data_IF_660852804900
#
_entry.id   IF_660852804900
#
_cell.length_a   1.000
_cell.length_b   1.000
_cell.length_c   1.000
_cell.angle_alpha   90.00
_cell.angle_beta   90.00
_cell.angle_gamma   90.00
#
_symmetry.space_group_name_H-M   'P 1'
#
loop_
_entity.id
_entity.type
_entity.pdbx_description
1 polymer ?
#
# COMPACT_ATOMS: atom_id res chain seq x y z
N UNK A 1 6.13 20.34 -10.16
CA UNK A 1 6.04 19.24 -9.73
C UNK A 1 7.24 18.13 -9.47
N UNK A 2 6.83 17.20 -8.88
CA UNK A 2 8.49 16.42 -8.41
C UNK A 2 8.74 15.83 -9.68
N UNK A 3 9.94 16.00 -10.46
CA UNK A 3 10.34 15.81 -11.71
C UNK A 3 10.63 14.11 -11.64
N UNK A 4 11.33 13.96 -10.35
CA UNK A 4 11.93 12.27 -10.15
C UNK A 4 10.48 11.28 -10.10
N UNK A 5 9.57 12.03 -9.96
CA UNK A 5 8.11 11.32 -9.66
C UNK A 5 7.00 10.83 -11.09
N UNK A 6 7.81 11.67 -11.83
CA UNK A 6 7.35 11.89 -13.35
C UNK A 6 7.97 10.78 -14.08
N UNK A 7 9.36 10.80 -13.88
CA UNK A 7 10.50 9.76 -14.65
C UNK A 7 10.23 8.75 -13.92
N UNK A 8 9.53 8.52 -12.78
CA UNK A 8 9.43 7.02 -12.10
C UNK A 8 7.92 6.68 -13.35
N UNK A 9 6.78 7.25 -13.12
CA UNK A 9 6.13 6.89 -13.51
C UNK A 9 6.03 6.76 -15.16
N UNK A 10 6.73 7.59 -15.99
CA UNK A 10 7.02 7.17 -17.38
C UNK A 10 8.12 5.95 -17.62
N UNK A 11 8.52 5.83 -16.89
CA UNK A 11 10.07 4.61 -17.28
C UNK A 11 9.03 2.94 -16.62
N UNK A 12 8.18 3.14 -15.50
CA UNK A 12 7.34 2.08 -15.56
C UNK A 12 6.23 1.92 -16.57
N UNK A 13 5.58 2.84 -16.66
CA UNK A 13 4.99 2.54 -18.69
C UNK A 13 5.91 2.03 -19.31
N UNK A 14 7.03 2.55 -19.43
CA UNK A 14 7.77 2.02 -20.70
C UNK A 14 8.22 0.42 -20.34
N UNK A 15 8.45 0.00 -19.27
CA UNK A 15 8.42 -1.57 -18.87
C UNK A 15 7.40 -1.97 -19.07
N UNK A 16 6.17 -1.20 -19.01
CA UNK A 16 5.09 -2.22 -19.47
C UNK A 16 3.73 -2.88 -18.16
N UNK A 17 4.04 -1.97 -17.45
CA UNK A 17 3.23 -1.53 -15.85
C UNK A 17 2.29 -1.85 -16.54
N UNK A 18 1.05 -1.92 -15.64
CA UNK A 18 -0.45 -1.22 -15.56
C UNK A 18 -0.42 -0.25 -14.87
N UNK A 19 -1.43 0.39 -15.16
CA UNK A 19 -1.41 2.07 -14.33
C UNK A 19 -1.55 1.98 -12.88
N UNK A 20 -2.23 0.97 -12.15
CA UNK A 20 -2.78 0.07 -11.32
C UNK A 20 -1.68 -0.26 -10.37
N UNK A 21 -0.69 -1.22 -11.23
CA UNK A 21 0.52 -1.16 -10.64
C UNK A 21 1.43 -0.36 -10.41
N UNK A 22 1.71 0.74 -11.89
CA UNK A 22 2.12 1.77 -10.93
C UNK A 22 1.69 2.29 -9.89
N UNK A 23 0.40 2.82 -9.73
CA UNK A 23 0.11 3.50 -8.70
C UNK A 23 0.63 3.43 -7.93
N UNK A 24 0.45 1.61 -7.07
CA UNK A 24 1.38 0.78 -6.28
C UNK A 24 2.53 1.42 -5.87
N UNK A 25 3.11 1.39 -6.49
CA UNK A 25 4.98 1.37 -6.94
C UNK A 25 5.45 2.76 -6.49
N UNK A 26 4.29 3.58 -6.80
CA UNK A 26 4.30 5.43 -6.58
C UNK A 26 4.11 5.92 -5.24
N UNK A 27 3.24 4.90 -4.16
CA UNK A 27 2.16 5.26 -3.45
C UNK A 27 1.54 6.09 -3.79
N UNK A 28 0.49 6.35 -5.18
CA UNK A 28 0.08 7.46 -5.66
C UNK A 28 -1.52 6.77 -5.87
N UNK A 29 -2.98 7.52 -6.13
CA UNK A 29 -4.10 7.12 -6.53
C UNK A 29 -3.63 6.54 -7.97
N UNK A 30 -4.39 6.04 -8.35
CA UNK A 30 -4.38 5.34 -10.19
C UNK A 30 -4.58 6.57 -10.73
N UNK A 31 -5.84 7.40 -10.45
CA UNK A 31 -5.81 8.38 -11.37
C UNK A 31 -4.65 9.81 -11.71
N UNK A 32 -3.62 9.92 -10.23
CA UNK A 32 -2.43 10.83 -10.73
C UNK A 32 -1.47 9.61 -11.36
N UNK A 33 -1.55 8.91 -10.68
CA UNK A 33 -0.51 7.91 -11.84
C UNK A 33 -0.76 7.87 -13.47
N UNK A 34 -2.39 7.63 -13.69
CA UNK A 34 -2.44 8.07 -14.75
C UNK A 34 -2.51 9.53 -15.81
N UNK A 35 -2.72 10.32 -14.52
CA UNK A 35 -2.52 11.71 -15.00
C UNK A 35 -0.46 11.23 -15.26
N UNK A 36 0.26 11.06 -14.83
CA UNK A 36 1.53 11.53 -14.95
C UNK A 36 1.87 10.43 -15.79
N UNK A 37 1.17 9.70 -16.49
CA UNK A 37 1.46 8.73 -17.35
C UNK A 37 1.13 9.22 -18.55
N UNK A 38 0.26 10.01 -18.91
CA UNK A 38 -0.61 10.96 -20.11
C UNK A 38 0.23 12.45 -20.43
N UNK A 39 0.14 12.98 -19.38
CA UNK A 39 1.26 14.03 -19.08
C UNK A 39 2.40 14.48 -18.67
N UNK A 40 3.18 12.95 -18.59
CA UNK A 40 4.58 13.02 -18.29
C UNK A 40 5.88 14.07 -19.36
N UNK A 41 5.65 13.74 -19.90
CA UNK A 41 6.60 14.25 -21.52
C UNK A 41 6.72 15.99 -21.22
N UNK A 42 4.88 16.41 -21.39
CA UNK A 42 4.51 17.59 -21.22
C UNK A 42 5.19 18.21 -20.08
N UNK A 43 4.84 17.34 -19.25
CA UNK A 43 5.59 18.21 -17.50
C UNK A 43 7.19 18.33 -17.32
N UNK A 44 7.62 17.44 -18.16
CA UNK A 44 8.90 17.94 -18.00
C UNK A 44 9.86 18.66 -19.08
N UNK A 45 9.27 18.89 -19.95
CA UNK A 45 9.51 20.25 -20.98
C UNK A 45 8.95 21.17 -20.28
N UNK A 46 7.78 21.38 -19.42
CA UNK A 46 7.41 23.04 -19.67
C UNK A 46 8.26 23.43 -18.38
N UNK A 47 8.15 24.78 -18.53
CA UNK A 47 8.59 25.59 -17.27
C UNK A 47 7.18 26.06 -16.23
N UNK A 48 8.06 25.78 -15.03
CA UNK A 48 6.58 25.91 -13.79
C UNK A 48 5.97 27.31 -13.92
N UNK A 49 5.60 27.67 -15.57
CA UNK A 49 5.09 29.10 -15.36
C UNK A 49 3.53 29.34 -15.74
N UNK A 50 3.15 28.27 -15.87
CA UNK A 50 1.62 28.32 -16.98
C UNK A 50 0.57 26.71 -16.24
N UNK A 51 0.34 26.38 -14.99
CA UNK A 51 -0.45 25.75 -15.02
C UNK A 51 -1.91 26.71 -14.35
N UNK A 52 -2.89 27.12 -15.28
CA UNK A 52 -4.26 27.06 -15.05
C UNK A 52 -4.98 26.77 -14.07
N UNK A 53 -5.33 27.58 -13.22
CA UNK A 53 -6.40 26.99 -12.35
C UNK A 53 -7.95 26.43 -12.68
N UNK A 54 -7.49 25.05 -12.92
CA UNK A 54 -8.23 24.05 -12.57
C UNK A 54 -8.35 23.28 -11.36
N UNK A 55 -9.59 23.07 -10.45
CA UNK A 55 -9.44 22.58 -9.78
C UNK A 55 -8.55 21.08 -9.11
N UNK A 56 -7.77 21.53 -8.28
CA UNK A 56 -6.68 20.83 -8.11
C UNK A 56 -7.02 19.25 -7.34
N UNK A 57 -7.51 18.27 -8.13
CA UNK A 57 -7.43 17.44 -7.36
C UNK A 57 -6.05 17.00 -6.70
N UNK A 58 -5.78 17.20 -5.34
CA UNK A 58 -4.67 17.06 -4.16
C UNK A 58 -4.35 15.75 -4.04
N UNK A 59 -3.19 14.98 -4.56
CA UNK A 59 -3.03 13.69 -3.83
C UNK A 59 -1.71 14.01 -3.23
N UNK A 60 -1.30 12.87 -1.86
CA UNK A 60 -0.41 12.87 -0.77
C UNK A 60 0.57 12.03 -1.92
N UNK A 61 1.43 12.50 -2.41
CA UNK A 61 3.21 11.38 -2.69
C UNK A 61 3.56 10.90 -1.18
N UNK A 62 3.79 9.97 -1.34
CA UNK A 62 4.29 8.82 -0.05
C UNK A 62 5.88 8.38 -0.40
N UNK A 63 6.94 9.22 -0.25
CA UNK A 63 7.94 8.07 -0.18
C UNK A 63 8.67 8.40 1.32
N UNK A 64 9.46 6.97 0.92
CA UNK A 64 9.56 6.52 2.83
C UNK A 64 10.79 5.79 2.28
N UNK A 65 11.64 5.40 1.05
CA UNK A 65 12.76 4.56 1.13
C UNK A 65 13.89 4.81 1.51
N UNK A 66 14.32 5.88 2.38
CA UNK A 66 14.99 6.23 3.86
C UNK A 66 14.78 4.95 4.61
N UNK A 67 13.42 4.81 5.17
CA UNK A 67 13.04 3.65 6.28
C UNK A 67 12.86 2.57 5.58
N UNK A 68 12.34 2.08 4.53
CA UNK A 68 12.64 0.74 3.43
C UNK A 68 13.99 0.32 3.50
N UNK A 69 14.72 0.91 2.86
CA UNK A 69 16.47 0.57 2.82
C UNK A 69 16.96 0.14 3.50
N UNK A 70 16.35 0.58 5.08
CA UNK A 70 17.49 0.71 6.54
C UNK A 70 17.23 -0.71 7.57
N UNK A 71 18.08 -2.07 7.09
CA UNK A 71 17.12 -2.77 8.04
C UNK A 71 16.96 -2.40 9.63
N UNK A 72 17.56 -1.55 10.38
CA UNK A 72 17.79 -1.13 11.52
C UNK A 72 16.04 0.06 11.64
N UNK A 73 15.91 0.44 10.88
CA UNK A 73 14.73 1.50 11.26
C UNK A 73 13.64 0.82 10.57
N UNK A 74 13.74 0.11 9.32
CA UNK A 74 12.19 -1.29 9.14
C UNK A 74 12.09 -1.80 9.94
N UNK A 75 13.18 -2.08 11.43
CA UNK A 75 12.79 -3.46 12.44
C UNK A 75 12.16 -2.23 13.61
N UNK A 76 12.71 -1.07 13.39
CA UNK A 76 12.04 -0.26 14.46
C UNK A 76 10.70 0.15 14.23
N UNK A 77 10.41 0.43 13.00
CA UNK A 77 8.73 0.42 12.61
C UNK A 77 8.02 -0.60 12.81
N UNK A 78 8.14 -1.98 12.41
CA UNK A 78 7.75 -3.32 12.54
C UNK A 78 7.58 -3.74 14.34
N UNK A 79 8.67 -2.96 15.15
CA UNK A 79 8.34 -3.17 16.86
C UNK A 79 7.02 -2.32 16.92
N UNK A 80 7.69 -0.86 16.41
CA UNK A 80 6.03 -0.06 17.02
C UNK A 80 5.00 -0.95 16.00
N UNK A 81 4.66 -1.05 15.18
CA UNK A 81 3.80 -2.20 15.00
C UNK A 81 2.97 -2.92 15.47
N UNK A 82 3.69 -3.80 16.02
CA UNK A 82 3.62 -4.96 16.76
C UNK A 82 3.08 -4.56 18.19
N UNK A 83 3.69 -3.65 18.61
CA UNK A 83 3.39 -2.56 20.55
C UNK A 83 2.02 -2.09 20.07
N UNK A 84 1.70 -1.81 18.71
CA UNK A 84 -0.26 -1.64 18.66
C UNK A 84 -1.51 -2.88 18.12
N UNK A 85 -0.33 -3.76 18.26
CA UNK A 85 -1.56 -4.97 18.17
C UNK A 85 -1.91 -5.91 19.64
N UNK A 86 -0.72 -5.14 20.65
CA UNK A 86 -0.09 -5.63 21.48
C UNK A 86 -1.72 -6.36 22.68
N UNK A 87 -3.17 -6.01 22.53
CA UNK A 87 -4.18 -6.31 23.24
C UNK A 87 -5.19 -6.92 22.22
N UNK A 88 -4.35 -7.38 21.45
CA UNK A 88 -5.47 -8.40 20.02
C UNK A 88 -4.19 -9.78 19.88
N UNK A 89 -5.56 -10.62 19.93
CA UNK A 89 -5.34 -12.13 20.12
C UNK A 89 -5.49 -12.66 18.45
N UNK A 90 -4.18 -13.49 17.97
CA UNK A 90 -4.37 -13.85 16.41
C UNK A 90 -3.17 -14.81 16.55
N UNK A 91 -3.17 -15.73 15.86
CA UNK A 91 -2.36 -16.76 15.34
C UNK A 91 -1.22 -16.63 14.13
N UNK A 92 -1.67 -15.43 13.56
CA UNK A 92 -0.85 -15.35 12.34
C UNK A 92 -0.81 -13.90 11.54
N UNK A 93 0.39 -13.31 10.66
CA UNK A 93 0.38 -12.48 10.45
C UNK A 93 -0.11 -12.66 8.73
N UNK A 94 -0.38 -11.97 7.62
CA UNK A 94 -0.36 -11.67 6.42
C UNK A 94 0.20 -10.68 6.01
N UNK A 95 1.11 -10.48 5.12
CA UNK A 95 2.01 -9.54 4.20
C UNK A 95 1.33 -9.35 3.39
N UNK A 96 1.17 -8.22 3.05
CA UNK A 96 0.68 -8.17 1.27
C UNK A 96 2.12 -7.48 0.64
N UNK A 97 2.05 -8.26 -0.19
CA UNK A 97 3.31 -8.08 -1.41
C UNK A 97 3.21 -6.43 -2.04
N UNK A 98 4.47 -5.88 -1.87
CA UNK A 98 5.38 -5.99 -1.83
C UNK A 98 5.65 -5.80 -0.66
N UNK A 99 5.03 -4.15 -0.34
CA UNK A 99 5.53 -2.96 0.76
C UNK A 99 5.33 -4.23 2.18
N UNK A 100 4.07 -4.92 2.76
CA UNK A 100 4.08 -5.46 3.58
C UNK A 100 4.75 -6.11 4.09
N UNK A 101 5.20 -6.92 3.56
CA UNK A 101 6.08 -8.14 3.44
C UNK A 101 7.44 -8.26 4.05
N UNK A 102 8.38 -7.14 4.25
CA UNK A 102 9.13 -6.50 5.31
C UNK A 102 8.79 -6.39 6.68
N UNK A 103 8.01 -6.13 6.03
CA UNK A 103 7.21 -5.63 7.61
C UNK A 103 6.53 -6.75 8.93
N UNK A 104 5.29 -7.34 7.66
CA UNK A 104 5.01 -8.61 8.61
C UNK A 104 5.60 -9.43 9.10
N UNK A 105 7.44 -9.67 8.26
CA UNK A 105 8.11 -10.70 8.59
C UNK A 105 9.00 -10.93 9.95
N UNK A 106 9.48 -8.83 9.98
CA UNK A 106 10.00 -8.83 11.34
C UNK A 106 8.94 -8.36 12.28
N UNK A 107 7.33 -8.62 12.31
CA UNK A 107 6.31 -8.65 13.38
C UNK A 107 6.18 -9.73 13.48
N UNK A 108 6.15 -11.02 12.91
CA UNK A 108 5.81 -12.10 13.06
C UNK A 108 6.90 -12.94 13.79
N UNK A 109 8.47 -12.42 13.52
CA UNK A 109 9.53 -12.64 13.90
C UNK A 109 9.32 -12.73 15.34
N UNK A 110 8.94 -11.14 15.79
CA UNK A 110 8.88 -10.37 17.12
C UNK A 110 8.42 -10.85 18.07
N UNK A 111 6.63 -11.18 17.53
CA UNK A 111 5.51 -11.59 18.44
C UNK A 111 5.24 -13.58 18.07
N UNK A 112 6.20 -13.75 18.16
CA UNK A 112 6.25 -15.14 17.70
C UNK A 112 4.82 -15.97 17.16
N UNK A 113 4.75 -15.56 15.81
CA UNK A 113 3.64 -15.65 15.07
C UNK A 113 3.65 -16.56 13.88
N UNK A 114 2.76 -16.96 13.13
CA UNK A 114 2.89 -17.82 11.46
C UNK A 114 3.19 -16.30 10.96
N UNK A 115 3.72 -16.87 9.53
CA UNK A 115 3.77 -16.02 8.37
C UNK A 115 3.38 -16.21 6.87
N UNK A 116 2.51 -15.09 6.36
CA UNK A 116 2.18 -15.43 5.25
C UNK A 116 2.22 -14.57 4.44
N UNK A 117 2.25 -14.66 3.01
CA UNK A 117 2.19 -13.70 2.19
C UNK A 117 1.02 -13.64 1.55
N UNK A 118 0.20 -12.44 1.12
CA UNK A 118 -0.94 -12.11 0.07
C UNK A 118 -0.05 -11.33 -1.14
N UNK A 119 -0.42 -12.04 -2.59
CA UNK A 119 0.36 -11.16 -3.65
C UNK A 119 -1.12 -10.59 -4.39
N UNK A 120 -1.30 -9.15 -4.15
CA UNK A 120 -2.43 -8.72 -5.40
C UNK A 120 -2.60 -9.24 -6.74
N UNK A 121 -3.51 -9.49 -7.23
CA UNK A 121 -3.37 -9.95 -8.89
C UNK A 121 -3.02 -9.21 -9.64
N UNK A 122 -2.93 -7.97 -9.50
CA UNK A 122 -2.39 -7.08 -10.38
C UNK A 122 -0.87 -6.91 -10.07
N UNK A 123 -0.26 -7.47 -9.09
CA UNK A 123 1.22 -7.92 -9.54
C UNK A 123 1.65 -8.85 -10.01
N UNK A 124 0.76 -9.59 -10.45
CA UNK A 124 1.45 -11.25 -10.58
C UNK A 124 1.61 -11.05 -12.28
N UNK A 125 2.88 -10.33 -12.95
CA UNK A 125 3.53 -10.23 -14.10
C UNK A 125 3.76 -11.52 -15.21
N UNK A 126 2.94 -11.65 -16.14
CA UNK A 126 3.48 -13.23 -16.88
C UNK A 126 1.59 -13.64 -17.63
N UNK A 127 2.44 -14.04 -18.60
CA UNK A 127 1.02 -14.66 -19.10
C UNK A 127 0.77 -16.85 -19.03
N UNK A 128 1.47 -16.89 -17.80
CA UNK A 128 0.89 -18.24 -17.38
C UNK A 128 -0.52 -18.34 -16.98
N UNK A 129 -1.46 -18.74 -17.79
CA UNK A 129 -2.57 -19.80 -17.14
C UNK A 129 -2.21 -20.75 -16.54
N UNK A 130 -1.43 -20.36 -14.94
CA UNK A 130 -1.00 -21.30 -14.21
C UNK A 130 -2.18 -20.83 -13.04
N UNK A 131 -2.70 -22.14 -13.09
CA UNK A 131 -3.72 -22.54 -11.71
C UNK A 131 -4.15 -21.27 -10.82
N UNK A 132 -5.44 -20.87 -11.14
CA UNK A 132 -6.30 -19.59 -10.83
C UNK A 132 -5.94 -19.74 -8.71
N UNK A 133 -5.47 -20.40 -8.57
CA UNK A 133 -5.96 -20.77 -6.78
C UNK A 133 -4.55 -21.05 -5.79
N UNK A 134 -3.42 -21.57 -6.62
CA UNK A 134 -2.36 -22.39 -5.39
C UNK A 134 -1.34 -21.40 -5.12
N UNK A 135 -1.60 -20.20 -6.05
CA UNK A 135 -0.06 -19.12 -4.88
C UNK A 135 -0.43 -18.23 -4.50
N UNK A 136 -1.76 -17.55 -4.35
CA UNK A 136 -2.27 -16.20 -3.92
C UNK A 136 -2.58 -16.63 -2.45
N UNK A 137 -1.87 -17.17 -1.47
CA UNK A 137 -2.66 -17.43 -0.04
C UNK A 137 -1.56 -18.81 0.21
N UNK A 138 -0.71 -18.51 0.75
CA UNK A 138 0.05 -19.47 1.94
C UNK A 138 -0.21 -19.33 3.39
N UNK A 139 -1.63 -19.13 3.32
CA UNK A 139 -1.91 -19.03 4.76
C UNK A 139 -2.51 -20.38 5.55
N UNK A 140 -1.95 -20.77 6.38
CA UNK A 140 -1.93 -22.30 7.30
C UNK A 140 -3.67 -22.12 6.90
N UNK A 141 -4.38 -23.61 7.39
CA UNK A 141 -5.63 -23.53 7.36
C UNK A 141 -5.83 -23.25 8.64
N UNK A 142 -7.38 -22.50 8.57
CA UNK A 142 -8.22 -21.95 10.02
C UNK A 142 -7.27 -20.99 10.59
N UNK A 143 -7.21 -20.03 11.65
CA UNK A 143 -6.67 -19.07 12.02
C UNK A 143 -7.30 -17.49 12.27
N UNK A 144 -7.02 -16.85 13.35
CA UNK A 144 -7.31 -15.33 13.46
C UNK A 144 -6.23 -14.79 13.06
N UNK A 145 -6.14 -14.21 11.97
CA UNK A 145 -4.83 -12.95 11.18
C UNK A 145 -4.81 -11.87 10.97
N UNK A 146 -3.61 -11.07 11.62
CA UNK A 146 -3.04 -9.69 11.17
C UNK A 146 -2.93 -9.56 10.09
N UNK A 147 -3.57 -8.58 9.01
CA UNK A 147 -2.92 -7.65 7.89
C UNK A 147 -2.04 -6.62 8.00
N UNK A 148 -1.00 -7.01 6.78
CA UNK A 148 -0.03 -5.79 6.82
C UNK A 148 0.17 -5.51 5.96
N UNK A 149 0.59 -3.87 5.57
CA UNK A 149 0.74 -3.22 4.35
C UNK A 149 1.65 -2.17 4.89
N UNK A 150 2.15 -1.69 3.71
CA UNK A 150 3.13 -0.06 4.13
C UNK A 150 1.84 1.02 4.04
N UNK A 151 1.59 1.53 3.19
CA UNK A 151 0.58 2.63 2.62
C UNK A 151 -0.90 1.94 2.15
N UNK A 152 -1.76 2.89 2.93
CA UNK A 152 -3.25 2.21 2.64
C UNK A 152 -3.65 3.78 1.63
N UNK A 153 -4.19 3.32 0.34
CA UNK A 153 -4.42 4.26 -0.38
C UNK A 153 -6.10 4.30 -0.54
N UNK A 154 -6.80 3.61 -1.13
CA UNK A 154 -8.01 3.16 -1.32
C UNK A 154 -8.68 2.16 -0.92
N UNK A 155 -7.90 1.21 0.02
CA UNK A 155 -7.93 0.32 0.48
C UNK A 155 -8.45 -0.95 -0.38
N UNK A 156 -8.71 -0.72 -1.73
CA UNK A 156 -9.43 -1.74 -2.49
C UNK A 156 -7.98 -3.43 -2.35
N UNK A 157 -6.92 -3.08 -2.31
CA UNK A 157 -5.75 -4.21 -1.93
C UNK A 157 -6.38 -4.81 -0.80
N UNK A 158 -6.68 -4.22 0.41
CA UNK A 158 -6.37 -4.28 1.65
C UNK A 158 -7.98 -5.59 1.77
N UNK A 159 -9.06 -4.73 1.10
CA UNK A 159 -10.74 -5.68 0.55
C UNK A 159 -10.52 -6.84 -0.27
N UNK A 160 -9.69 -7.07 -1.42
CA UNK A 160 -9.26 -8.25 -1.31
C UNK A 160 -8.49 -9.46 -0.93
N UNK A 161 -7.51 -8.82 0.17
CA UNK A 161 -7.08 -9.42 0.82
C UNK A 161 -7.75 -10.12 2.08
N UNK A 162 -8.75 -9.11 2.45
CA UNK A 162 -9.48 -9.66 3.43
C UNK A 162 -10.37 -10.64 3.47
N UNK A 163 -11.32 -10.41 1.79
CA UNK A 163 -11.88 -11.11 0.99
C UNK A 163 -11.24 -12.73 0.79
N UNK A 164 -10.04 -12.51 0.52
CA UNK A 164 -9.33 -13.96 0.92
C UNK A 164 -9.02 -14.50 2.00
N UNK A 165 -8.56 -13.98 2.68
CA UNK A 165 -8.29 -14.44 4.40
C UNK A 165 -9.70 -14.77 5.31
N UNK A 166 -10.85 -14.68 4.73
CA UNK A 166 -12.31 -14.79 5.08
C UNK A 166 -12.91 -16.21 4.33
N UNK A 167 -11.83 -16.55 3.28
CA UNK A 167 -11.98 -18.21 2.57
C UNK A 167 -11.53 -19.45 3.78
N UNK A 168 -10.52 -18.67 4.18
CA UNK A 168 -9.63 -20.16 5.15
C UNK A 168 -9.40 -19.29 6.22
N UNK A 169 -9.84 -18.31 7.18
CA UNK A 169 -9.86 -17.78 8.37
C UNK A 169 -10.58 -16.60 8.96
N UNK A 170 -10.14 -15.97 10.16
CA UNK A 170 -11.08 -14.93 10.23
C UNK A 170 -9.49 -13.74 10.45
N UNK A 171 -10.00 -12.80 9.79
CA UNK A 171 -8.99 -11.55 9.63
C UNK A 171 -9.90 -10.35 10.65
N UNK A 172 -8.83 -10.41 11.68
CA UNK A 172 -9.29 -9.24 13.27
C UNK A 172 -8.32 -8.25 13.01
N UNK A 173 -7.47 -7.92 12.33
CA UNK A 173 -7.17 -6.01 12.18
C UNK A 173 -6.25 -5.99 10.77
N UNK A 174 -6.45 -4.84 10.49
CA UNK A 174 -5.65 -4.53 9.27
C UNK A 174 -4.75 -3.12 9.54
N UNK A 175 -3.30 -3.21 9.85
CA UNK A 175 -2.22 -2.18 10.18
C UNK A 175 -0.99 -2.17 8.80
N UNK A 176 -1.50 -0.37 8.97
CA UNK A 176 -0.42 -0.15 8.39
C UNK A 176 0.79 1.32 8.10
N UNK A 177 1.55 1.62 7.60
CA UNK A 177 2.50 2.67 8.47
C UNK A 177 1.97 4.20 7.84
N UNK A 178 0.99 4.13 6.88
CA UNK A 178 0.96 5.30 6.51
C UNK A 178 -0.66 5.08 5.85
N UNK A 179 -1.89 5.85 6.33
CA UNK A 179 -3.04 5.52 5.87
C UNK A 179 -3.58 7.52 5.21
N UNK A 180 -3.44 6.73 3.70
CA UNK A 180 -3.74 8.29 2.82
C UNK A 180 -5.43 8.05 3.01
N UNK A 181 -6.42 7.16 3.35
CA UNK A 181 -7.86 6.72 2.78
C UNK A 181 -8.62 7.62 4.24
N UNK A 182 -8.21 7.37 5.29
CA UNK A 182 -8.78 8.13 6.57
C UNK A 182 -10.14 6.78 6.49
N UNK A 183 -9.61 5.84 6.04
CA UNK A 183 -10.72 4.26 6.59
C UNK A 183 -10.61 3.77 8.33
N UNK A 184 -11.39 3.74 8.68
CA UNK A 184 -11.14 3.16 9.97
C UNK A 184 -11.73 1.76 10.07
N UNK A 185 -12.45 1.09 9.14
CA UNK A 185 -12.68 0.09 9.10
C UNK A 185 -12.46 -0.38 7.60
N UNK A 186 -12.42 -1.54 6.98
CA UNK A 186 -12.62 -1.97 5.37
C UNK A 186 -12.96 -3.46 5.83
N UNK A 187 -14.29 -4.07 4.43
CA UNK A 187 -14.90 -5.52 5.10
C UNK A 187 -15.36 -5.46 6.30
N UNK A 188 -15.44 -4.66 7.87
CA UNK A 188 -15.83 -5.42 8.49
C UNK A 188 -14.31 -5.71 9.42
N UNK A 189 -13.36 -5.30 9.26
CA UNK A 189 -12.09 -5.02 9.46
C UNK A 189 -11.39 -4.06 10.00
N UNK A 190 -11.37 -3.68 11.37
CA UNK A 190 -10.75 -2.52 11.85
C UNK A 190 -8.94 -2.22 10.64
N UNK A 191 -8.93 -0.84 10.92
CA UNK A 191 -7.88 -0.58 10.37
C UNK A 191 -6.98 0.63 11.21
N UNK A 192 -5.88 -0.12 11.26
CA UNK A 192 -4.72 1.08 12.47
C UNK A 192 -3.96 1.54 11.39
N UNK A 193 -3.31 2.41 11.55
CA UNK A 193 -2.21 3.15 10.97
C UNK A 193 -0.66 4.52 12.50
N UNK A 194 0.01 4.15 11.86
CA UNK A 194 1.53 4.63 12.37
C UNK A 194 0.83 6.44 12.06
N UNK A 195 0.70 6.64 10.76
CA UNK A 195 0.31 8.22 10.39
C UNK A 195 -0.74 8.13 9.41
N UNK A 196 -1.76 9.03 9.74
CA UNK A 196 -3.05 9.29 9.44
C UNK A 196 -2.25 10.77 8.48
N UNK A 197 -2.60 10.33 7.25
CA UNK A 197 -2.30 11.70 6.10
C UNK A 197 -3.62 12.38 5.34
N UNK A 198 -3.74 13.54 5.35
CA UNK A 198 -5.23 14.48 4.28
C UNK A 198 -4.84 15.56 4.78
N UNK A 199 -5.79 16.38 3.62
CA UNK A 199 -5.58 17.41 3.09
C UNK A 199 -6.50 18.64 3.56
N UNK A 200 -6.10 19.74 4.39
CA UNK A 200 -6.78 20.61 4.89
C UNK A 200 -7.20 21.73 3.94
N UNK A 201 -8.53 21.96 3.78
CA UNK A 201 -8.43 23.20 2.64
C UNK A 201 -8.96 24.70 3.74
N UNK A 202 -8.20 25.34 3.82
CA UNK A 202 -8.41 26.33 4.47
C UNK A 202 -8.71 27.60 3.52
N UNK A 203 -10.01 28.02 3.69
CA UNK A 203 -10.86 29.11 3.03
C UNK A 203 -10.10 30.63 3.65
N UNK A 204 -9.06 31.58 2.69
CA UNK A 204 -8.71 32.79 3.45
C UNK A 204 -10.76 33.71 3.74
N UNK A 205 -10.49 33.77 4.98
CA UNK A 205 -11.62 34.77 5.16
C UNK A 205 -11.63 36.03 4.87
N UNK A 206 -12.55 36.05 3.44
CA UNK A 206 -12.36 37.75 2.83
C UNK A 206 -12.32 38.93 3.91
#
# INVERSE_FOLDING_TARGET
MNKKLIEKALKLRDEGFATAGIADELNVSVDTALYLILNGERLLTQSEEKAETKEKNIDIYVEWDSIKMSSKRLKNIALIMADMLKDVEFDGIVGISSGGVPLATLMSEHLDKTFSVYTPKKHLHGNKKSSNLEKTCSIMDTGEFVIVDDVLTSGKTMAETIKAIKCCGVPKKAIVIIDKSGLKEIEGVPVEALFRVGTVEVSKSE
#
